data_IF_712046095978
#
_entry.id   IF_712046095978
#
_cell.length_a   1.000
_cell.length_b   1.000
_cell.length_c   1.000
_cell.angle_alpha   90.00
_cell.angle_beta   90.00
_cell.angle_gamma   90.00
#
_symmetry.space_group_name_H-M   'P 1'
#
loop_
_entity.id
_entity.type
_entity.pdbx_description
1 polymer ?
#
# COMPACT_ATOMS: atom_id res chain seq x y z
N UNK A 1 -9.86 -4.33 -14.29
CA UNK A 1 -9.67 -2.85 -14.88
C UNK A 1 -8.68 -3.12 -16.10
N UNK A 2 -7.22 -3.59 -15.54
CA UNK A 2 -6.41 -3.15 -15.85
C UNK A 2 -6.54 -3.67 -17.59
N UNK A 3 -6.91 -5.17 -17.99
CA UNK A 3 -7.35 -5.84 -19.28
C UNK A 3 -8.17 -4.80 -19.59
N UNK A 4 -9.39 -4.25 -19.37
CA UNK A 4 -10.54 -3.20 -19.47
C UNK A 4 -9.98 -2.14 -20.20
N UNK A 5 -9.45 -1.15 -19.43
CA UNK A 5 -9.35 -0.20 -19.54
C UNK A 5 -7.61 0.28 -19.72
N UNK A 6 -6.93 -0.49 -20.10
CA UNK A 6 -5.12 -0.60 -20.25
C UNK A 6 -4.30 -0.22 -19.53
N UNK A 7 -3.18 -0.83 -19.53
CA UNK A 7 -2.14 -0.51 -18.21
C UNK A 7 -1.99 0.82 -18.16
N UNK A 8 -2.00 1.97 -19.20
CA UNK A 8 -2.01 3.28 -19.13
C UNK A 8 -2.72 4.17 -17.56
N UNK A 9 -3.73 3.38 -17.48
CA UNK A 9 -5.13 3.98 -16.50
C UNK A 9 -5.10 3.65 -15.42
N UNK A 10 -4.14 1.99 -15.40
CA UNK A 10 -4.87 1.18 -14.06
C UNK A 10 -2.89 0.59 -13.89
N UNK A 11 -2.03 1.06 -14.10
CA UNK A 11 -0.43 0.97 -13.67
C UNK A 11 -0.29 1.54 -12.20
N UNK A 12 -1.08 1.30 -11.12
CA UNK A 12 -1.12 2.10 -9.94
C UNK A 12 -0.92 0.66 -8.72
N UNK A 13 -1.02 -0.34 -9.23
CA UNK A 13 -1.02 -1.71 -8.38
C UNK A 13 0.13 -2.41 -8.40
N UNK A 14 0.66 -2.95 -7.29
CA UNK A 14 1.60 -4.08 -8.27
C UNK A 14 1.54 -5.47 -9.01
N UNK A 15 2.05 -6.05 -9.86
CA UNK A 15 1.15 -7.29 -10.15
C UNK A 15 1.52 -8.01 -9.00
N UNK A 16 0.31 -8.41 -8.94
CA UNK A 16 -0.07 -9.67 -7.96
C UNK A 16 -0.72 -10.77 -8.70
N UNK A 17 -0.45 -11.94 -7.60
CA UNK A 17 -1.04 -13.61 -8.05
C UNK A 17 -1.79 -14.29 -6.58
N UNK A 18 -3.00 -14.88 -6.67
CA UNK A 18 -3.19 -15.37 -5.92
C UNK A 18 -2.86 -16.93 -5.96
N UNK A 19 -2.12 -17.30 -5.16
CA UNK A 19 -1.94 -19.03 -5.09
C UNK A 19 -3.08 -19.61 -3.54
N UNK A 20 -3.27 -20.64 -4.50
CA UNK A 20 -2.29 -21.49 -5.18
C UNK A 20 -2.67 -21.58 -7.15
N UNK A 21 -3.88 -20.55 -7.26
CA UNK A 21 -4.66 -20.88 -8.37
C UNK A 21 -4.11 -20.32 -9.68
N UNK A 22 -3.27 -19.43 -8.57
CA UNK A 22 -2.55 -18.58 -10.10
C UNK A 22 -0.96 -18.83 -10.45
N UNK A 23 -0.64 -19.90 -9.64
CA UNK A 23 0.76 -20.56 -9.51
C UNK A 23 1.96 -20.65 -10.77
N UNK A 24 0.96 -20.86 -11.83
CA UNK A 24 2.25 -21.10 -13.41
C UNK A 24 1.67 -19.58 -13.53
N UNK A 25 1.14 -18.80 -14.15
CA UNK A 25 1.08 -17.26 -13.95
C UNK A 25 2.13 -16.69 -13.17
N UNK A 26 2.32 -17.00 -11.99
CA UNK A 26 3.39 -16.97 -11.07
C UNK A 26 4.75 -17.04 -11.71
N UNK A 27 4.99 -18.05 -11.82
CA UNK A 27 5.86 -18.74 -12.55
C UNK A 27 6.65 -18.65 -13.42
N UNK A 28 5.72 -18.11 -14.60
CA UNK A 28 6.07 -17.15 -15.62
C UNK A 28 6.85 -16.10 -15.21
N UNK A 29 5.93 -14.86 -14.65
CA UNK A 29 6.36 -13.99 -14.65
C UNK A 29 7.66 -14.03 -13.88
N UNK A 30 7.58 -14.97 -12.77
CA UNK A 30 8.65 -14.79 -12.24
C UNK A 30 9.96 -14.84 -13.03
N UNK A 31 9.85 -16.22 -13.53
CA UNK A 31 10.75 -16.68 -14.74
C UNK A 31 11.46 -15.65 -15.92
N UNK A 32 10.17 -14.41 -15.79
CA UNK A 32 10.82 -13.68 -16.43
C UNK A 32 11.54 -12.02 -16.19
N UNK A 33 11.72 -12.21 -15.19
CA UNK A 33 12.22 -11.20 -14.47
C UNK A 33 13.56 -11.43 -14.35
N UNK A 34 14.36 -10.34 -14.72
CA UNK A 34 15.82 -10.46 -14.62
C UNK A 34 16.47 -10.57 -13.08
N UNK A 35 17.45 -11.75 -12.87
CA UNK A 35 17.57 -11.45 -11.20
C UNK A 35 18.78 -10.72 -11.20
N UNK A 36 18.94 -9.89 -9.74
CA UNK A 36 18.22 -10.55 -8.68
C UNK A 36 16.86 -9.37 -8.79
N UNK A 37 15.56 -10.65 -8.36
CA UNK A 37 14.49 -9.63 -8.26
C UNK A 37 14.12 -9.91 -6.93
N UNK A 38 12.67 -9.50 -6.32
CA UNK A 38 11.90 -9.72 -5.06
C UNK A 38 11.20 -9.59 -5.30
N UNK A 39 9.71 -10.56 -4.30
CA UNK A 39 8.22 -10.99 -4.40
C UNK A 39 7.94 -9.84 -2.90
N UNK A 40 7.09 -10.02 -2.58
CA UNK A 40 6.20 -9.87 -1.28
C UNK A 40 5.29 -11.10 -1.08
N UNK A 41 5.45 -11.79 -0.13
CA UNK A 41 4.45 -13.09 0.44
C UNK A 41 3.81 -12.41 1.34
N UNK A 42 1.92 -11.92 1.22
CA UNK A 42 0.99 -11.77 2.06
C UNK A 42 0.58 -12.59 2.64
N UNK A 43 -0.34 -13.37 4.14
CA UNK A 43 -0.75 -14.03 3.96
C UNK A 43 -2.54 -13.58 3.57
N UNK A 44 -3.68 -14.28 3.34
CA UNK A 44 -4.59 -13.31 2.83
C UNK A 44 -6.06 -13.39 4.60
N UNK A 45 -6.52 -11.91 4.41
CA UNK A 45 -7.40 -11.67 5.19
C UNK A 45 -6.21 -11.78 6.86
N UNK A 46 -4.92 -11.09 6.33
CA UNK A 46 -4.10 -10.65 7.91
C UNK A 46 -3.91 -9.24 8.03
N UNK A 47 -3.35 -8.98 9.38
CA UNK A 47 -3.53 -8.14 9.48
C UNK A 47 -2.17 -7.35 10.48
N UNK A 48 -1.42 -6.09 10.50
CA UNK A 48 -0.50 -6.11 11.30
C UNK A 48 1.13 -6.57 10.83
N UNK A 49 1.32 -6.66 9.61
CA UNK A 49 2.60 -7.31 8.93
C UNK A 49 2.47 -8.38 9.08
N UNK A 50 1.65 -9.29 9.81
CA UNK A 50 2.05 -11.20 10.47
C UNK A 50 2.35 -11.74 9.57
N UNK A 51 3.04 -12.28 8.66
CA UNK A 51 3.97 -13.65 7.52
C UNK A 51 4.04 -12.94 6.83
N UNK A 52 4.04 -12.20 6.51
CA UNK A 52 4.12 -11.13 5.70
C UNK A 52 6.41 -11.35 5.63
N UNK A 53 6.85 -11.47 4.69
CA UNK A 53 7.85 -11.94 4.12
C UNK A 53 8.34 -11.42 2.74
N UNK A 54 9.66 -11.42 2.21
CA UNK A 54 9.90 -11.11 1.29
C UNK A 54 10.64 -12.32 0.21
N UNK A 55 10.45 -12.49 -0.79
CA UNK A 55 11.07 -13.54 -1.50
C UNK A 55 11.94 -13.04 -2.31
N UNK A 56 13.06 -14.22 -2.36
CA UNK A 56 14.22 -14.14 -3.26
C UNK A 56 14.65 -15.19 -4.48
N UNK A 57 14.18 -16.33 -3.97
CA UNK A 57 14.26 -17.37 -4.43
C UNK A 57 12.64 -18.31 -4.52
N UNK A 58 12.69 -18.93 -5.78
CA UNK A 58 11.37 -19.41 -5.80
C UNK A 58 10.90 -20.68 -5.08
N UNK A 59 11.75 -21.19 -4.55
CA UNK A 59 11.54 -22.63 -3.38
C UNK A 59 10.81 -22.33 -2.25
N UNK A 60 11.16 -20.95 -2.10
CA UNK A 60 9.87 -20.19 -0.76
C UNK A 60 8.99 -20.08 -1.08
N UNK A 61 8.51 -19.49 -2.32
CA UNK A 61 6.68 -19.92 -2.65
C UNK A 61 5.94 -21.04 -2.18
N UNK A 62 5.10 -20.56 -1.60
CA UNK A 62 4.13 -22.23 -1.05
C UNK A 62 3.21 -21.96 -2.19
N UNK A 63 3.28 -23.57 -2.36
CA UNK A 63 2.53 -24.42 -3.37
C UNK A 63 1.36 -24.73 -3.04
N UNK A 64 1.07 -24.66 -1.99
CA UNK A 64 -0.55 -25.42 -1.52
C UNK A 64 -1.28 -24.73 -0.37
N UNK A 65 -0.40 -23.53 0.18
CA UNK A 65 -1.85 -22.78 0.93
C UNK A 65 -2.04 -21.41 0.23
N UNK A 66 -2.95 -20.66 0.57
CA UNK A 66 -3.49 -19.57 0.50
C UNK A 66 -2.56 -18.39 0.62
N UNK A 67 -2.32 -17.46 -0.29
CA UNK A 67 -1.14 -16.74 -0.04
C UNK A 67 -1.57 -15.76 -1.44
N UNK A 68 -1.11 -14.06 -1.13
CA UNK A 68 -0.82 -13.30 -2.51
C UNK A 68 0.60 -13.64 -2.30
N UNK A 69 0.76 -13.25 -3.82
CA UNK A 69 2.34 -13.08 -4.30
C UNK A 69 2.50 -11.90 -4.86
N UNK A 70 2.99 -10.98 -4.41
CA UNK A 70 3.16 -9.62 -5.22
C UNK A 70 4.28 -8.95 -5.05
N UNK A 71 4.59 -8.20 -6.49
CA UNK A 71 6.04 -7.52 -7.20
C UNK A 71 6.44 -6.69 -6.00
N UNK A 72 7.33 -6.97 -5.48
CA UNK A 72 8.31 -6.07 -4.34
C UNK A 72 8.85 -4.34 -5.20
N UNK A 73 8.35 -3.61 -4.56
CA UNK A 73 8.97 -2.35 -4.68
C UNK A 73 10.09 -2.01 -4.43
N UNK A 74 11.20 -1.79 -5.00
CA UNK A 74 12.56 -1.73 -4.46
C UNK A 74 12.87 -0.88 -4.79
N UNK A 75 12.80 0.42 -5.16
CA UNK A 75 12.89 1.19 -5.33
C UNK A 75 11.77 2.74 -4.35
N UNK A 76 11.74 2.85 -3.14
CA UNK A 76 11.11 3.57 -2.34
C UNK A 76 11.48 5.32 -3.04
N UNK A 77 11.06 5.87 -2.68
CA UNK A 77 11.06 7.21 -2.51
C UNK A 77 11.24 7.56 -0.72
N UNK A 78 12.23 7.87 -0.60
CA UNK A 78 13.01 7.92 0.98
C UNK A 78 13.34 9.15 1.98
N UNK A 79 13.11 9.06 2.44
CA UNK A 79 12.97 10.53 3.95
C UNK A 79 14.36 9.90 4.62
N UNK A 80 15.43 10.47 4.97
CA UNK A 80 16.32 10.04 5.99
C UNK A 80 16.70 8.53 4.99
N UNK A 81 16.99 8.23 4.22
CA UNK A 81 17.04 7.12 4.17
C UNK A 81 16.02 6.03 4.48
N UNK A 82 15.28 5.72 5.10
CA UNK A 82 13.92 5.42 5.42
C UNK A 82 12.91 5.25 4.79
N UNK A 83 12.40 3.99 4.41
CA UNK A 83 11.40 3.98 3.44
C UNK A 83 10.07 3.96 4.33
N UNK A 84 8.97 4.74 3.77
CA UNK A 84 7.74 4.59 4.48
C UNK A 84 6.53 4.53 3.91
N UNK A 85 5.40 4.46 4.24
CA UNK A 85 4.07 4.02 3.09
C UNK A 85 3.21 5.50 3.97
N UNK A 86 2.21 5.93 3.24
CA UNK A 86 0.83 6.48 3.37
C UNK A 86 -0.46 5.76 3.67
N UNK A 87 -0.80 6.45 4.70
CA UNK A 87 -2.09 5.69 5.65
C UNK A 87 -3.10 7.02 5.26
N UNK A 88 -4.14 6.67 4.22
CA UNK A 88 -4.47 7.50 3.63
C UNK A 88 -6.18 7.35 4.16
N UNK A 89 -6.96 8.26 4.97
CA UNK A 89 -8.67 8.11 4.76
C UNK A 89 -9.05 8.55 3.81
N UNK A 90 -10.19 7.12 3.60
CA UNK A 90 -10.88 7.61 2.14
C UNK A 90 -12.48 7.17 3.22
N UNK A 91 -13.69 8.07 2.97
CA UNK A 91 -14.65 8.19 3.50
C UNK A 91 -15.61 7.85 2.37
N UNK A 92 -16.21 6.62 1.93
CA UNK A 92 -17.23 6.60 0.89
C UNK A 92 -18.52 6.50 2.03
N UNK A 93 -19.58 7.53 1.16
CA UNK A 93 -20.67 7.88 1.77
C UNK A 93 -21.76 7.23 0.89
N UNK A 94 -21.97 7.30 -0.21
CA UNK A 94 -22.98 6.97 -1.12
C UNK A 94 -22.32 5.75 -2.41
N UNK A 95 -22.81 4.85 -2.75
CA UNK A 95 -22.18 3.77 -4.03
C UNK A 95 -23.39 4.50 -5.11
N UNK A 96 -24.37 5.24 -4.83
CA UNK A 96 -25.29 5.57 -6.29
C UNK A 96 -25.71 7.00 -5.67
N UNK A 97 -25.53 7.70 -6.37
CA UNK A 97 -23.90 8.00 -7.02
C UNK A 97 -22.89 7.91 -5.92
N UNK A 98 -21.41 7.24 -6.85
CA UNK A 98 -20.66 7.29 -5.99
C UNK A 98 -20.11 8.40 -5.24
N UNK A 99 -19.87 8.63 -3.83
CA UNK A 99 -19.65 9.67 -3.34
C UNK A 99 -18.67 9.42 -2.18
N UNK A 100 -17.21 10.04 -2.70
CA UNK A 100 -16.12 9.53 -2.37
C UNK A 100 -15.25 10.85 -1.50
N UNK A 101 -15.32 10.85 -0.06
CA UNK A 101 -14.46 11.78 0.67
C UNK A 101 -13.06 11.05 1.19
N UNK A 102 -11.84 12.00 0.66
CA UNK A 102 -10.52 11.97 0.45
C UNK A 102 -9.97 13.01 1.99
N UNK A 103 -9.48 12.02 3.06
CA UNK A 103 -9.31 13.32 4.63
C UNK A 103 -8.34 14.02 3.73
N UNK A 104 -7.94 15.28 4.56
CA UNK A 104 -6.99 15.80 4.18
C UNK A 104 -5.42 15.72 4.92
N UNK A 105 -5.75 15.03 6.11
CA UNK A 105 -4.76 14.18 6.41
C UNK A 105 -4.94 13.21 6.90
N UNK A 106 -3.70 12.41 7.05
CA UNK A 106 -3.20 11.36 7.31
C UNK A 106 -1.92 10.79 8.10
N UNK A 107 -1.84 9.65 7.96
CA UNK A 107 -0.17 9.58 8.52
C UNK A 107 0.97 8.75 7.73
N UNK A 108 2.30 9.39 7.60
CA UNK A 108 3.22 8.68 7.11
C UNK A 108 3.61 7.96 8.13
N UNK A 109 4.33 6.78 7.80
CA UNK A 109 4.58 5.50 8.76
C UNK A 109 6.17 4.81 8.24
N UNK A 110 7.30 5.32 9.28
CA UNK A 110 8.22 5.08 8.50
C UNK A 110 8.76 3.45 9.14
N UNK A 111 9.77 3.02 8.03
CA UNK A 111 10.80 1.73 8.92
C UNK A 111 11.41 2.17 9.28
N UNK A 112 11.85 1.33 10.75
CA UNK A 112 12.63 2.18 12.13
C UNK A 112 14.55 2.03 11.38
N UNK A 113 14.63 0.81 10.49
CA UNK A 113 15.96 1.34 9.95
C UNK A 113 15.98 1.58 8.90
N UNK A 114 17.03 1.93 8.11
CA UNK A 114 17.33 2.51 6.63
C UNK A 114 17.55 1.51 5.62
N UNK A 115 16.59 1.77 4.52
CA UNK A 115 16.47 0.81 3.64
C UNK A 115 18.07 0.49 2.79
N UNK A 116 17.44 -0.88 2.46
CA UNK A 116 18.40 -1.59 1.84
C UNK A 116 18.30 -2.46 0.50
N UNK A 117 18.72 -3.20 -0.35
CA UNK A 117 17.84 -3.74 -1.70
C UNK A 117 19.35 -5.48 -0.77
N UNK A 118 20.43 -4.82 -0.20
CA UNK A 118 21.14 -6.02 -0.07
C UNK A 118 20.84 -7.29 0.05
N UNK A 119 20.72 -8.38 -0.87
CA UNK A 119 20.63 -9.66 -0.68
C UNK A 119 20.66 -10.57 0.94
N UNK A 120 21.44 -9.80 1.90
CA UNK A 120 21.64 -9.87 3.23
C UNK A 120 20.39 -9.64 3.88
N UNK A 121 19.98 -8.47 4.06
CA UNK A 121 19.20 -7.79 4.84
C UNK A 121 17.70 -7.67 3.93
N UNK A 122 17.52 -8.63 3.55
CA UNK A 122 15.96 -8.91 3.03
C UNK A 122 14.80 -9.94 3.64
N UNK A 123 15.47 -10.62 4.77
CA UNK A 123 15.01 -11.12 6.00
C UNK A 123 14.65 -9.74 6.68
N UNK A 124 15.10 -8.69 6.75
CA UNK A 124 14.77 -7.96 8.16
C UNK A 124 13.75 -7.40 8.05
N UNK A 125 12.39 -7.54 8.70
CA UNK A 125 11.60 -6.50 8.63
C UNK A 125 11.59 -5.48 8.60
N UNK A 126 12.24 -4.66 9.67
CA UNK A 126 12.22 -3.20 10.29
C UNK A 126 12.89 -2.51 9.06
N UNK A 127 13.45 -2.92 7.87
CA UNK A 127 14.07 -1.86 6.48
C UNK A 127 12.38 -2.27 5.08
N UNK A 128 11.62 -3.47 5.66
CA UNK A 128 11.22 -3.57 4.84
C UNK A 128 9.38 -3.37 4.54
N UNK A 129 9.45 -3.18 5.98
CA UNK A 129 8.05 -3.56 6.42
C UNK A 129 7.44 -2.37 7.06
N UNK A 130 6.57 -1.15 6.91
CA UNK A 130 6.63 0.20 7.60
C UNK A 130 5.32 -0.10 8.47
N UNK A 131 4.84 -0.98 8.71
CA UNK A 131 3.58 -1.29 10.16
C UNK A 131 4.13 -1.24 11.27
N UNK A 132 3.45 -0.23 11.86
CA UNK A 132 3.27 0.19 13.18
C UNK A 132 3.68 -1.28 14.03
N UNK A 133 2.75 -2.09 13.80
CA UNK A 133 3.03 -2.90 15.09
C UNK A 133 4.06 -3.90 14.51
N UNK A 134 4.85 -3.91 13.38
CA UNK A 134 6.22 -4.49 13.31
C UNK A 134 7.11 -3.68 14.03
N UNK A 135 7.17 -1.98 13.51
CA UNK A 135 8.21 -1.17 14.00
C UNK A 135 8.35 -0.65 15.52
N UNK A 136 7.77 -0.74 16.06
CA UNK A 136 7.31 -0.54 17.45
C UNK A 136 8.25 -1.44 18.74
N UNK A 137 8.64 -2.76 17.72
CA UNK A 137 9.78 -3.83 18.68
C UNK A 137 10.71 -3.78 18.25
N UNK A 138 11.08 -2.97 17.49
CA UNK A 138 12.55 -2.42 17.11
C UNK A 138 13.01 -1.51 18.68
N UNK A 139 13.76 -1.35 19.14
CA UNK A 139 14.96 -0.42 20.08
C UNK A 139 15.28 0.79 19.61
N UNK A 140 14.91 0.77 17.87
CA UNK A 140 15.43 2.28 17.54
C UNK A 140 14.23 3.00 16.98
N UNK A 141 12.77 2.26 17.25
CA UNK A 141 11.79 3.13 16.89
C UNK A 141 11.38 4.13 18.37
N UNK A 142 11.95 5.77 17.24
CA UNK A 142 11.10 6.76 18.10
C UNK A 142 9.69 7.18 18.11
N UNK A 143 8.95 7.00 18.73
CA UNK A 143 7.46 7.21 18.60
C UNK A 143 7.96 8.96 18.76
N UNK A 144 7.00 9.59 17.62
CA UNK A 144 6.68 11.34 17.82
C UNK A 144 6.26 11.89 19.37
N UNK A 145 6.72 12.76 19.78
CA UNK A 145 6.33 13.39 21.08
C UNK A 145 5.51 14.86 20.92
N UNK A 146 5.10 14.94 19.81
CA UNK A 146 4.53 15.84 19.03
C UNK A 146 3.70 15.59 17.44
N UNK A 147 2.20 15.94 17.19
CA UNK A 147 1.67 15.82 15.93
C UNK A 147 2.84 16.28 14.90
N UNK A 148 3.53 17.57 15.09
CA UNK A 148 3.93 18.66 14.00
C UNK A 148 5.07 18.28 13.76
N UNK A 149 5.93 16.90 14.72
CA UNK A 149 7.43 16.55 14.71
C UNK A 149 7.63 15.89 13.52
N UNK A 150 8.66 16.44 12.78
CA UNK A 150 9.53 15.43 11.71
C UNK A 150 10.59 14.73 12.29
N UNK A 151 10.80 14.02 13.30
CA UNK A 151 11.61 13.38 13.83
C UNK A 151 11.09 11.99 14.55
N UNK A 152 10.15 11.30 14.77
CA UNK A 152 9.85 10.14 14.82
C UNK A 152 10.06 9.28 13.79
N UNK A 153 9.15 8.21 13.66
CA UNK A 153 9.05 7.13 13.03
C UNK A 153 7.06 7.31 11.75
N UNK A 154 6.28 8.07 13.17
CA UNK A 154 5.13 8.82 12.66
C UNK A 154 4.91 9.90 12.28
N UNK A 155 4.45 10.36 10.90
CA UNK A 155 4.21 11.67 11.05
C UNK A 155 3.02 12.14 10.46
N UNK A 156 2.17 13.24 10.77
CA UNK A 156 1.23 13.43 10.29
C UNK A 156 1.16 13.71 8.70
N UNK A 157 0.40 13.88 7.82
CA UNK A 157 0.47 13.66 6.28
C UNK A 157 0.70 15.29 5.89
N UNK A 158 -0.13 16.23 7.03
CA UNK A 158 0.54 17.46 6.93
C UNK A 158 2.20 17.69 6.77
N UNK A 159 2.68 17.42 8.32
CA UNK A 159 3.98 17.86 8.59
C UNK A 159 4.82 16.64 7.11
N UNK A 160 4.38 15.89 6.66
CA UNK A 160 5.24 15.01 5.71
C UNK A 160 5.23 16.63 4.19
N UNK A 161 4.18 16.82 3.89
CA UNK A 161 3.96 17.56 3.04
C UNK A 161 4.58 19.05 3.24
N UNK A 162 4.45 19.35 4.31
CA UNK A 162 5.48 20.69 4.70
C UNK A 162 6.96 20.32 4.63
N UNK A 163 7.73 18.97 4.86
CA UNK A 163 9.03 18.43 4.37
C UNK A 163 9.04 18.55 3.13
N UNK A 164 8.07 17.68 2.35
CA UNK A 164 8.12 17.24 1.07
C UNK A 164 8.36 18.35 -0.15
N UNK A 165 7.31 20.22 0.17
CA UNK A 165 7.85 21.25 0.15
C UNK A 165 8.81 22.22 0.40
N UNK A 166 9.47 21.57 1.61
CA UNK A 166 11.08 22.26 1.62
C UNK A 166 12.03 21.57 0.82
N UNK A 167 12.36 20.57 0.60
CA UNK A 167 12.46 19.62 -0.42
C UNK A 167 12.37 20.22 -2.06
N UNK A 168 11.90 21.21 -1.93
CA UNK A 168 11.12 21.71 -3.59
C UNK A 168 10.18 20.41 -4.36
N UNK A 169 10.05 19.90 -3.79
CA UNK A 169 8.80 18.71 -4.41
C UNK A 169 7.27 19.24 -4.75
N UNK A 170 6.76 19.11 -5.83
CA UNK A 170 5.84 19.55 -5.92
C UNK A 170 4.62 18.51 -5.19
N UNK A 171 3.94 18.92 -3.92
CA UNK A 171 3.66 17.66 -3.57
C UNK A 171 2.06 18.12 -4.13
N UNK A 172 1.10 19.13 -4.69
CA UNK A 172 -0.09 18.75 -5.02
C UNK A 172 -0.23 18.19 -6.28
N UNK A 173 0.55 17.92 -7.44
CA UNK A 173 0.99 16.68 -8.06
C UNK A 173 0.52 15.39 -7.06
N UNK A 174 1.50 15.06 -6.19
CA UNK A 174 1.93 13.15 -5.85
C UNK A 174 0.02 13.53 -5.25
N UNK A 175 -0.20 14.76 -4.34
CA UNK A 175 -1.80 14.33 -4.17
C UNK A 175 -2.78 14.27 -4.82
N UNK A 176 -2.59 15.34 -5.64
CA UNK A 176 -3.52 14.99 -7.34
C UNK A 176 -3.95 13.14 -7.81
N UNK A 177 -2.26 13.03 -7.55
CA UNK A 177 -2.18 11.69 -8.40
C UNK A 177 -2.83 10.58 -7.71
N UNK A 178 -2.60 10.44 -6.27
CA UNK A 178 -2.83 9.68 -5.16
C UNK A 178 -4.82 9.67 -5.36
N UNK A 179 -5.28 10.55 -5.28
CA UNK A 179 -6.84 11.07 -5.37
C UNK A 179 -7.34 10.37 -6.38
N UNK A 180 -6.47 10.01 -7.78
CA UNK A 180 -6.89 9.42 -8.39
C UNK A 180 -6.71 8.03 -8.61
N UNK A 181 -5.30 7.52 -7.56
CA UNK A 181 -5.38 5.86 -7.47
C UNK A 181 -6.85 5.31 -6.69
N UNK A 182 -7.00 6.28 -5.41
CA UNK A 182 -8.36 6.06 -4.79
C UNK A 182 -9.58 6.10 -5.36
N UNK A 183 -10.03 7.11 -6.22
CA UNK A 183 -10.93 6.82 -7.18
C UNK A 183 -10.80 6.16 -8.03
N UNK A 184 -10.08 5.17 -9.13
CA UNK A 184 -9.87 4.66 -9.64
C UNK A 184 -10.42 3.14 -8.92
N UNK A 185 -9.79 3.16 -7.75
CA UNK A 185 -10.12 1.92 -7.01
C UNK A 185 -11.42 1.67 -6.36
N UNK A 186 -12.29 2.62 -6.26
CA UNK A 186 -13.34 2.99 -5.82
C UNK A 186 -14.35 2.27 -6.86
N UNK A 187 -13.67 3.22 -8.16
CA UNK A 187 -14.44 2.83 -9.60
C UNK A 187 -14.86 1.38 -9.92
N UNK A 188 -13.20 0.46 -9.60
CA UNK A 188 -12.77 -0.89 -10.01
C UNK A 188 -13.76 -1.84 -9.30
N UNK A 189 -14.20 -1.25 -8.19
CA UNK A 189 -15.51 -1.75 -6.87
C UNK A 189 -16.83 -1.58 -7.04
N UNK A 190 -17.03 -0.12 -7.62
CA UNK A 190 -18.40 0.19 -7.96
C UNK A 190 -19.71 -0.60 -8.05
N UNK A 191 -19.49 -0.95 -9.36
CA UNK A 191 -20.74 -2.06 -10.09
C UNK A 191 -21.01 -3.09 -9.11
N UNK A 192 -20.14 -3.75 -8.52
CA UNK A 192 -19.79 -5.38 -7.85
C UNK A 192 -21.00 -4.63 -6.15
N UNK A 193 -20.33 -3.52 -5.81
CA UNK A 193 -20.73 -2.93 -4.36
C UNK A 193 -21.97 -2.66 -4.65
N UNK A 194 -22.53 -1.56 -5.37
CA UNK A 194 -23.83 -1.32 -6.14
C UNK A 194 -24.69 -2.80 -6.17
N UNK A 195 -24.88 -3.68 -7.11
CA UNK A 195 -25.09 -4.88 -7.06
C UNK A 195 -25.93 -5.49 -5.67
N UNK A 196 -24.79 -5.51 -4.51
CA UNK A 196 -24.56 -5.98 -3.71
C UNK A 196 -25.71 -5.18 -2.62
N UNK A 197 -25.31 -3.71 -2.76
CA UNK A 197 -26.62 -2.46 -1.81
C UNK A 197 -27.93 -2.81 -2.72
N UNK A 198 -28.29 -3.16 -3.59
CA UNK A 198 -29.29 -2.99 -4.13
C UNK A 198 -30.09 -4.53 -3.80
N UNK A 199 -29.35 -5.33 -3.71
CA UNK A 199 -30.43 -6.73 -3.28
C UNK A 199 -29.97 -7.24 -1.48
N UNK A 200 -29.51 -6.31 -1.02
CA UNK A 200 -29.50 -6.33 0.24
C UNK A 200 -29.75 -5.63 1.59
N UNK A 201 -29.87 -4.53 0.98
CA UNK A 201 -30.42 -3.22 1.84
C UNK A 201 -31.29 -2.21 1.30
N UNK A 202 -32.40 -1.98 1.83
CA UNK A 202 -33.44 -1.11 1.99
C UNK A 202 -33.16 0.21 1.42
N UNK A 203 -32.39 0.99 1.54
CA UNK A 203 -32.24 2.37 1.45
C UNK A 203 -30.17 2.17 1.19
N UNK A 204 -30.16 3.27 -0.35
CA UNK A 204 -28.82 3.30 -0.57
C UNK A 204 -28.08 4.27 0.45
N UNK A 205 -28.73 4.55 1.77
CA UNK A 205 -27.60 4.99 2.40
C UNK A 205 -27.38 4.38 3.74
N UNK A 206 -27.94 2.92 3.40
CA UNK A 206 -27.71 2.04 4.94
C UNK A 206 -26.11 1.68 4.90
N UNK A 207 -25.15 1.79 3.45
CA UNK A 207 -24.03 1.37 3.37
C UNK A 207 -22.74 2.57 3.34
N UNK A 208 -22.27 2.84 4.55
CA UNK A 208 -21.07 3.83 4.49
C UNK A 208 -20.04 3.26 5.41
N UNK A 209 -18.78 3.40 4.94
CA UNK A 209 -17.96 3.14 5.42
C UNK A 209 -16.42 4.01 5.22
N UNK A 210 -16.06 3.57 6.77
CA UNK A 210 -14.17 4.54 6.53
C UNK A 210 -13.03 3.54 6.39
N UNK A 211 -12.57 3.88 5.17
CA UNK A 211 -11.50 3.15 4.79
C UNK A 211 -10.04 3.55 4.88
N UNK A 212 -8.94 2.98 5.23
CA UNK A 212 -7.75 2.77 5.21
C UNK A 212 -6.36 2.60 4.07
N UNK A 213 -6.32 3.08 2.89
CA UNK A 213 -5.70 3.04 1.95
C UNK A 213 -4.12 3.45 2.27
N UNK A 214 -3.52 2.20 1.84
CA UNK A 214 -2.29 2.15 2.14
C UNK A 214 -1.52 2.38 0.49
N UNK A 215 -0.85 3.14 0.45
CA UNK A 215 0.01 4.27 -0.34
C UNK A 215 1.17 3.86 -0.12
N UNK A 216 2.19 3.83 -1.36
CA UNK A 216 3.38 3.75 -1.40
C UNK A 216 4.05 4.52 -2.47
N UNK A 217 4.99 5.13 -2.27
CA UNK A 217 5.33 6.17 -2.59
C UNK A 217 7.05 5.84 -3.79
N UNK A 218 6.85 5.24 -4.86
CA UNK A 218 8.35 4.94 -5.77
C UNK A 218 9.37 6.23 -6.00
N UNK A 219 10.67 6.08 -6.28
CA UNK A 219 11.75 7.14 -6.36
C UNK A 219 11.19 8.20 -7.02
N UNK A 220 10.23 8.05 -8.05
CA UNK A 220 10.01 8.97 -9.32
C UNK A 220 8.31 9.28 -8.77
N UNK A 221 8.18 9.47 -7.52
CA UNK A 221 6.86 9.80 -6.06
C UNK A 221 5.74 9.30 -7.28
N UNK A 222 5.41 8.29 -7.75
CA UNK A 222 4.54 7.74 -8.40
C UNK A 222 3.71 7.04 -7.24
N UNK A 223 2.36 6.84 -6.97
CA UNK A 223 1.37 6.65 -5.94
C UNK A 223 1.24 4.77 -6.05
N UNK A 224 1.69 4.24 -5.60
CA UNK A 224 1.13 2.96 -5.72
C UNK A 224 0.16 2.22 -4.28
N UNK A 225 -0.74 1.38 -5.27
CA UNK A 225 -1.61 1.06 -3.59
C UNK A 225 -1.26 -0.24 -3.43
N UNK A 226 -1.37 -0.42 -2.13
CA UNK A 226 -0.60 -1.54 -1.67
C UNK A 226 -1.36 -2.76 -0.80
N UNK A 227 -2.92 -1.80 0.06
CA UNK A 227 -3.96 -2.64 -0.01
C UNK A 227 -4.78 -1.56 0.86
N UNK A 228 -6.30 -2.00 1.18
CA UNK A 228 -7.23 -1.55 1.14
C UNK A 228 -7.63 -2.12 2.64
N UNK A 229 -7.89 -0.91 4.10
CA UNK A 229 -8.25 -1.60 5.38
C UNK A 229 -9.52 -0.97 5.13
N UNK A 230 -10.28 -1.82 5.95
CA UNK A 230 -11.55 -1.82 6.70
C UNK A 230 -11.19 -1.27 7.98
N UNK A 231 -12.22 -0.69 8.81
CA UNK A 231 -11.92 -0.26 10.08
C UNK A 231 -10.37 0.44 10.58
N UNK A 232 -9.99 1.29 9.72
CA UNK A 232 -8.57 1.82 9.96
C UNK A 232 -8.43 2.04 11.53
N UNK A 233 -7.36 1.95 12.24
CA UNK A 233 -6.70 2.28 13.45
C UNK A 233 -6.13 3.37 12.90
#
# INVERSE_FOLDING_TARGET
MQQKFGIKHFDFFPQTFCIPTEIDKLKEAWDSEPSPHQWILKPPASARGIGIRLLSKWSYVPKKRPYIVQKYLHNPFLINNSKFDLRIYVFVYSLKPLCVFVHEDGLARFASQKYSNSPRLVGNRFIHLTNYSVNRLNVEYIANTSEESCKGHKWSLKALWSYMRSQGINTDKVWADIKDVVVKTCLATESLLKAAVDTYCVSRFSVQELFGFDIFLDENLKPWLLEVNVSPR
#
